data_IF_615639196096
#
_entry.id   IF_615639196096
#
_cell.length_a   1.000
_cell.length_b   1.000
_cell.length_c   1.000
_cell.angle_alpha   90.00
_cell.angle_beta   90.00
_cell.angle_gamma   90.00
#
_symmetry.space_group_name_H-M   'P 1'
#
loop_
_entity.id
_entity.type
_entity.pdbx_description
1 polymer ?
#
# COMPACT_ATOMS: atom_id res chain seq x y z
N UNK A 1 -9.37 0.46 1.59
CA UNK A 1 -10.72 1.18 1.75
C UNK A 1 -10.91 1.27 -0.06
N UNK A 2 -11.47 1.08 -0.52
CA UNK A 2 -11.83 1.81 -1.75
C UNK A 2 -12.88 2.85 -2.12
N UNK A 3 -12.09 3.97 -1.90
CA UNK A 3 -12.76 5.55 -2.05
C UNK A 3 -12.45 6.02 -2.98
N UNK A 4 -12.15 5.21 -4.40
CA UNK A 4 -11.62 5.57 -5.74
C UNK A 4 -13.09 5.14 -6.52
N UNK A 5 -12.83 5.60 -8.06
CA UNK A 5 -13.98 5.57 -8.83
C UNK A 5 -13.80 4.31 -9.36
N UNK A 6 -12.52 4.02 -9.37
CA UNK A 6 -11.68 2.44 -10.64
C UNK A 6 -12.88 1.29 -9.98
N UNK A 7 -12.43 1.09 -8.65
CA UNK A 7 -12.76 0.13 -7.61
C UNK A 7 -14.45 -0.32 -8.17
N UNK A 8 -15.50 1.41 -7.99
CA UNK A 8 -16.71 1.06 -8.00
C UNK A 8 -17.44 0.76 -9.31
N UNK A 9 -16.22 0.79 -10.55
CA UNK A 9 -16.90 0.84 -11.63
C UNK A 9 -16.82 -0.43 -11.85
N UNK A 10 -15.73 -1.35 -11.22
CA UNK A 10 -15.84 -2.88 -11.36
C UNK A 10 -16.33 -4.03 -9.99
N UNK A 11 -16.93 -3.26 -9.53
CA UNK A 11 -17.64 -4.35 -8.41
C UNK A 11 -18.19 -2.88 -7.38
N UNK A 12 -19.39 -3.65 -7.10
CA UNK A 12 -20.33 -3.02 -6.12
C UNK A 12 -19.36 -2.56 -4.86
N UNK A 13 -19.68 -1.53 -4.21
CA UNK A 13 -18.69 -1.25 -2.82
C UNK A 13 -18.98 -1.73 -1.71
N UNK A 14 -20.02 -2.86 -1.35
CA UNK A 14 -19.30 -3.86 -0.83
C UNK A 14 -18.50 -5.24 -0.95
N UNK A 15 -17.80 -5.20 -2.33
CA UNK A 15 -17.09 -5.93 -2.79
C UNK A 15 -15.74 -5.43 -1.87
N UNK A 16 -14.87 -6.91 -1.70
CA UNK A 16 -13.88 -6.16 -0.58
C UNK A 16 -12.60 -6.37 -1.48
N UNK A 17 -11.90 -4.95 -1.61
CA UNK A 17 -10.45 -4.67 -1.75
C UNK A 17 -9.72 -5.42 -0.90
N UNK A 18 -9.14 -6.46 -1.25
CA UNK A 18 -8.06 -7.37 -0.56
C UNK A 18 -6.91 -7.69 -1.30
N UNK A 19 -5.90 -8.01 -0.27
CA UNK A 19 -4.92 -9.09 -0.67
C UNK A 19 -5.21 -10.26 -0.56
N UNK A 20 -4.46 -10.60 -1.16
CA UNK A 20 -4.18 -12.19 -1.11
C UNK A 20 -3.24 -12.48 0.40
N UNK A 21 -4.45 -13.45 0.63
CA UNK A 21 -3.36 -13.76 2.12
C UNK A 21 -1.99 -14.39 2.21
N UNK A 22 -2.09 -15.59 1.13
CA UNK A 22 -0.70 -15.45 1.28
C UNK A 22 0.57 -14.81 0.67
N UNK A 23 0.28 -14.50 -0.13
CA UNK A 23 1.48 -13.61 -0.84
C UNK A 23 1.43 -12.32 0.15
N UNK A 24 0.56 -12.10 1.13
CA UNK A 24 0.91 -11.03 2.04
C UNK A 24 1.72 -11.70 3.90
N UNK A 25 1.41 -12.78 3.69
CA UNK A 25 2.25 -13.80 5.00
C UNK A 25 3.70 -13.74 4.26
N UNK A 26 3.69 -14.00 2.60
CA UNK A 26 5.37 -14.21 2.30
C UNK A 26 5.84 -13.08 2.22
N UNK A 27 5.43 -11.98 2.28
CA UNK A 27 5.20 -10.35 2.40
C UNK A 27 6.01 -10.17 3.58
N UNK A 28 5.18 -10.61 4.54
CA UNK A 28 5.76 -10.53 5.85
C UNK A 28 7.25 -11.33 6.47
N UNK A 29 6.72 -12.72 6.06
CA UNK A 29 8.24 -13.25 6.23
C UNK A 29 9.17 -13.05 5.74
N UNK A 30 9.63 -12.56 4.63
CA UNK A 30 10.42 -12.13 4.27
C UNK A 30 11.01 -10.83 4.55
N UNK A 31 10.20 -9.62 4.99
CA UNK A 31 10.42 -8.56 5.68
C UNK A 31 11.55 -8.71 6.82
N UNK A 32 10.84 -10.19 7.61
CA UNK A 32 11.55 -10.03 9.36
C UNK A 32 13.25 -11.00 8.74
N UNK A 33 12.87 -12.15 7.36
CA UNK A 33 14.16 -12.69 6.78
C UNK A 33 14.89 -11.69 6.55
N UNK A 34 14.98 -10.53 5.57
CA UNK A 34 15.68 -9.17 5.50
C UNK A 34 16.04 -8.20 6.87
N UNK A 35 15.66 -8.31 7.61
CA UNK A 35 15.59 -7.29 8.71
C UNK A 35 15.33 -5.91 8.29
N UNK A 36 14.05 -6.08 7.37
CA UNK A 36 13.35 -4.77 7.26
C UNK A 36 12.22 -4.61 8.03
N UNK A 37 12.09 -3.45 8.58
CA UNK A 37 10.89 -3.55 9.46
C UNK A 37 9.44 -2.05 8.57
N UNK A 38 8.71 -3.16 8.96
CA UNK A 38 7.12 -3.44 8.34
C UNK A 38 6.20 -3.44 9.12
N UNK A 39 5.48 -2.71 8.81
CA UNK A 39 3.70 -3.03 9.53
C UNK A 39 2.89 -3.15 7.93
N UNK A 40 1.26 -4.26 8.79
CA UNK A 40 0.88 -4.96 7.91
C UNK A 40 -0.52 -4.21 8.30
N UNK A 41 -1.06 -3.98 7.48
CA UNK A 41 -2.66 -3.45 7.60
C UNK A 41 -3.52 -2.75 6.64
N UNK A 42 -4.91 -2.18 7.42
CA UNK A 42 -5.15 -1.15 6.50
C UNK A 42 -5.10 -0.08 5.51
N UNK A 43 -5.21 0.07 4.51
CA UNK A 43 -4.46 0.91 3.53
C UNK A 43 -6.32 1.53 2.82
N UNK A 44 -6.17 3.34 2.67
CA UNK A 44 -6.96 4.20 1.77
C UNK A 44 -6.62 4.37 0.71
N UNK A 45 -7.44 3.60 -0.51
CA UNK A 45 -7.22 4.04 -1.65
C UNK A 45 -8.15 5.43 -2.33
N UNK A 46 -7.88 6.73 -2.80
CA UNK A 46 -8.01 7.64 -3.27
C UNK A 46 -8.45 8.51 -4.54
N UNK A 47 -8.97 8.87 -4.97
CA UNK A 47 -8.84 9.94 -6.53
C UNK A 47 -8.10 10.79 -6.43
N UNK A 48 -8.27 11.54 -4.86
CA UNK A 48 -7.83 13.03 -5.37
C UNK A 48 -7.02 13.09 -4.36
N UNK A 49 -5.61 14.27 -4.33
CA UNK A 49 -4.17 14.31 -3.18
C UNK A 49 -4.51 15.40 -2.57
N UNK A 50 -5.40 16.79 -3.51
CA UNK A 50 -5.60 17.72 -3.03
C UNK A 50 -6.91 18.20 -2.89
N UNK A 51 -7.68 17.37 -2.14
CA UNK A 51 -9.13 18.07 -1.43
C UNK A 51 -9.17 18.75 -0.53
N UNK A 52 -10.22 19.75 -0.38
CA UNK A 52 -10.06 20.56 0.55
C UNK A 52 -10.05 19.91 2.07
N UNK A 53 -10.86 19.09 2.27
CA UNK A 53 -11.20 18.30 3.50
C UNK A 53 -10.40 17.32 3.53
N UNK A 54 -8.84 16.93 3.01
CA UNK A 54 -7.96 15.61 3.19
C UNK A 54 -7.77 15.20 4.49
N UNK A 55 -7.27 16.62 4.98
CA UNK A 55 -6.27 16.57 6.67
C UNK A 55 -7.92 16.03 7.69
N UNK A 56 -8.86 16.12 7.13
CA UNK A 56 -10.32 15.65 8.39
C UNK A 56 -10.38 14.18 7.67
N UNK A 57 -10.28 13.63 6.09
CA UNK A 57 -10.50 12.28 6.36
C UNK A 57 -9.41 11.46 6.39
N UNK A 58 -8.49 12.09 6.36
CA UNK A 58 -7.04 11.48 6.87
C UNK A 58 -7.23 10.72 8.05
N UNK A 59 -7.42 11.97 9.31
CA UNK A 59 -7.86 11.82 10.91
C UNK A 59 -8.69 10.94 11.18
N UNK A 60 -9.68 11.00 10.27
CA UNK A 60 -11.03 10.24 10.24
C UNK A 60 -10.41 8.87 9.80
N UNK A 61 -10.26 8.14 8.74
CA UNK A 61 -9.35 6.66 8.74
C UNK A 61 -8.57 6.72 9.47
N UNK A 62 -7.42 7.37 9.72
CA UNK A 62 -6.60 7.06 10.94
C UNK A 62 -7.37 6.27 12.53
N UNK A 63 -8.43 7.36 12.75
CA UNK A 63 -9.10 7.07 14.07
C UNK A 63 -9.81 5.76 13.63
N UNK A 64 -9.85 5.11 12.63
CA UNK A 64 -10.51 4.06 12.16
C UNK A 64 -9.61 2.32 11.97
N UNK A 65 -8.30 3.31 12.43
CA UNK A 65 -7.09 2.05 11.94
C UNK A 65 -6.39 1.64 10.89
N UNK A 66 -6.73 3.23 9.77
CA UNK A 66 -6.34 2.96 8.61
C UNK A 66 -5.13 3.36 8.47
N UNK A 67 -3.69 2.67 8.34
CA UNK A 67 -2.32 2.96 8.57
C UNK A 67 -1.87 3.61 7.57
N UNK A 68 -2.64 3.86 6.06
CA UNK A 68 -2.13 5.03 5.52
C UNK A 68 -3.02 5.48 4.21
N UNK A 69 -2.50 6.64 3.10
CA UNK A 69 -3.34 6.17 2.14
C UNK A 69 -2.33 6.13 0.51
N UNK A 70 -3.52 5.54 -0.11
CA UNK A 70 -2.46 5.76 -1.74
C UNK A 70 -3.39 6.11 -2.88
N UNK A 71 -3.55 5.79 -4.19
CA UNK A 71 -4.47 6.09 -4.92
C UNK A 71 -4.49 4.61 -5.75
N UNK A 72 -4.06 3.67 -5.48
CA UNK A 72 -3.77 2.38 -6.79
C UNK A 72 -4.23 1.21 -6.26
N UNK A 73 -4.10 0.78 -4.67
CA UNK A 73 -3.70 -0.24 -3.94
C UNK A 73 -5.46 -1.00 -4.09
N UNK A 74 -6.56 -0.22 -3.58
CA UNK A 74 -7.88 -0.68 -3.79
C UNK A 74 -8.56 -1.24 -5.40
N UNK A 75 -8.30 -0.44 -6.24
CA UNK A 75 -8.37 -0.76 -7.45
C UNK A 75 -7.37 -1.83 -7.98
N UNK A 76 -6.53 -2.04 -7.95
CA UNK A 76 -5.30 -3.37 -8.34
C UNK A 76 -5.52 -4.56 -7.47
N UNK A 77 -6.39 -4.39 -5.99
CA UNK A 77 -6.98 -5.74 -5.32
C UNK A 77 -8.59 -5.80 -6.06
N UNK A 78 -9.41 -5.24 -6.26
CA UNK A 78 -10.39 -5.21 -6.75
C UNK A 78 -10.52 -6.08 -8.28
N UNK A 79 -9.64 -5.28 -9.36
CA UNK A 79 -9.62 -6.10 -10.36
C UNK A 79 -8.71 -6.79 -10.64
N UNK A 80 -7.59 -7.37 -10.06
CA UNK A 80 -6.88 -8.52 -9.51
C UNK A 80 -7.64 -10.05 -9.22
N UNK A 81 -8.27 -9.22 -8.13
CA UNK A 81 -9.76 -11.02 -7.60
C UNK A 81 -10.94 -11.17 -8.77
N UNK A 82 -11.35 -10.20 -9.47
CA UNK A 82 -11.99 -10.57 -10.56
C UNK A 82 -11.41 -11.31 -11.71
N UNK A 83 -10.02 -10.79 -11.96
CA UNK A 83 -9.06 -11.81 -12.88
C UNK A 83 -8.51 -12.98 -12.65
N UNK A 84 -9.05 -13.41 -11.57
CA UNK A 84 -7.90 -14.52 -10.63
C UNK A 84 -6.87 -14.36 -10.08
N UNK A 85 -6.22 -12.86 -9.91
CA UNK A 85 -4.18 -12.72 -10.12
C UNK A 85 -4.74 -12.63 -8.61
N UNK A 86 -3.44 -13.13 -7.41
CA UNK A 86 -2.66 -12.35 -6.27
C UNK A 86 -2.55 -11.25 -7.33
N UNK A 87 -2.69 -10.72 -5.77
CA UNK A 87 -2.26 -9.24 -5.78
C UNK A 87 -2.18 -8.92 -3.82
N UNK A 88 -1.38 -7.74 -3.97
CA UNK A 88 -0.53 -7.53 -2.75
C UNK A 88 0.15 -5.87 -2.53
N UNK A 89 0.26 -5.35 -1.90
CA UNK A 89 1.11 -3.53 -1.87
C UNK A 89 1.31 -3.36 -1.00
N UNK A 90 2.80 -3.43 -1.11
CA UNK A 90 3.42 -2.59 -0.32
C UNK A 90 4.27 -1.23 -0.63
N UNK A 91 3.82 -0.33 0.47
CA UNK A 91 3.72 1.63 0.54
C UNK A 91 4.96 2.07 1.22
N UNK A 92 6.12 2.33 0.87
CA UNK A 92 6.70 3.49 1.56
C UNK A 92 5.84 4.79 1.65
N UNK A 93 6.55 5.12 2.96
CA UNK A 93 5.47 6.20 3.56
C UNK A 93 6.40 7.36 3.75
N UNK A 94 6.18 8.23 2.98
CA UNK A 94 7.02 9.22 2.44
C UNK A 94 6.69 10.86 3.04
N UNK A 95 5.52 10.50 3.83
CA UNK A 95 4.20 11.66 4.55
C UNK A 95 3.99 11.14 6.07
N UNK A 96 4.17 11.46 6.83
CA UNK A 96 3.40 11.46 8.40
C UNK A 96 2.56 11.47 8.14
N UNK A 97 1.20 11.24 8.86
CA UNK A 97 0.22 11.79 9.28
C UNK A 97 0.43 13.87 9.99
N UNK A 98 1.11 13.88 10.92
CA UNK A 98 0.70 14.75 11.26
C UNK A 98 2.19 15.95 11.34
N UNK A 99 2.31 15.93 9.52
CA UNK A 99 3.69 16.51 8.91
C UNK A 99 3.05 17.68 8.18
N UNK A 100 3.80 18.59 7.66
CA UNK A 100 3.40 18.89 7.09
C UNK A 100 3.60 18.60 5.23
N UNK A 101 2.50 18.76 5.06
CA UNK A 101 2.58 18.05 3.13
C UNK A 101 3.54 18.56 2.54
N UNK A 102 3.41 19.83 1.87
CA UNK A 102 4.26 20.77 1.69
C UNK A 102 5.66 20.23 1.67
N UNK A 103 5.99 20.32 2.75
CA UNK A 103 7.44 19.99 3.27
C UNK A 103 7.86 18.52 3.22
N UNK A 104 7.10 17.70 3.75
CA UNK A 104 7.43 16.51 3.00
C UNK A 104 7.84 16.41 1.53
N UNK A 105 6.75 16.53 0.98
CA UNK A 105 7.10 16.52 -0.42
C UNK A 105 8.53 17.16 -0.83
N UNK A 106 8.79 17.99 -0.59
CA UNK A 106 9.69 18.76 -0.91
C UNK A 106 10.99 17.96 -0.50
N UNK A 107 11.29 17.56 0.86
CA UNK A 107 11.70 16.81 1.28
C UNK A 107 12.02 15.12 0.45
N UNK A 108 11.00 14.30 0.04
CA UNK A 108 10.52 13.50 -0.46
C UNK A 108 11.23 14.25 -2.24
N UNK A 109 11.02 14.86 -2.72
CA UNK A 109 11.37 15.48 -3.98
C UNK A 109 13.37 15.61 -3.86
N UNK A 110 13.64 16.13 -3.08
CA UNK A 110 15.38 16.18 -2.48
C UNK A 110 15.66 14.95 -1.76
N UNK A 111 15.30 13.82 -2.32
CA UNK A 111 15.75 12.39 -2.41
C UNK A 111 16.51 12.17 -0.95
N UNK A 112 15.73 12.83 0.29
CA UNK A 112 15.97 12.24 1.72
C UNK A 112 16.62 11.07 2.05
N UNK A 113 17.46 10.92 2.70
CA UNK A 113 18.14 9.16 2.54
C UNK A 113 17.23 8.13 2.91
N UNK A 114 16.68 8.72 4.00
CA UNK A 114 15.46 7.60 4.61
C UNK A 114 14.09 7.40 3.19
N UNK A 115 13.93 8.47 2.70
CA UNK A 115 13.17 8.11 1.57
C UNK A 115 13.42 7.10 0.80
N UNK A 116 14.51 7.07 0.13
CA UNK A 116 15.34 6.35 -1.23
C UNK A 116 15.92 5.40 -0.04
N UNK A 117 16.69 4.62 1.26
CA UNK A 117 16.33 3.35 1.60
C UNK A 117 15.21 2.79 1.87
N UNK A 118 13.81 3.51 2.17
CA UNK A 118 12.93 3.23 2.14
C UNK A 118 12.41 2.12 1.14
N UNK A 119 12.27 3.09 -0.38
CA UNK A 119 12.44 2.60 -1.85
C UNK A 119 12.98 1.37 -1.95
N UNK A 120 14.16 1.51 -1.75
CA UNK A 120 15.20 0.15 -2.09
C UNK A 120 14.89 -0.92 -1.21
N UNK A 121 14.71 -0.87 0.24
CA UNK A 121 13.77 -1.83 0.99
C UNK A 121 12.83 -2.70 0.17
N UNK A 122 11.71 -1.58 -0.35
CA UNK A 122 10.47 -2.06 -0.72
C UNK A 122 10.74 -2.77 -1.80
N UNK A 123 11.65 -2.31 -2.90
CA UNK A 123 12.11 -3.05 -3.99
C UNK A 123 12.37 -4.14 -3.63
N UNK A 124 13.25 -4.54 -2.64
CA UNK A 124 14.52 -5.51 -2.44
C UNK A 124 13.08 -6.68 -2.13
N UNK A 125 12.28 -6.37 -0.93
CA UNK A 125 11.63 -7.18 -0.75
C UNK A 125 10.49 -7.68 -1.51
N UNK A 126 9.93 -6.59 -2.61
CA UNK A 126 8.80 -7.12 -3.56
C UNK A 126 9.30 -8.41 -4.19
N UNK A 127 10.83 -8.07 -4.83
CA UNK A 127 11.70 -8.85 -5.69
C UNK A 127 11.62 -10.59 -4.98
N UNK A 128 12.17 -10.55 -3.38
CA UNK A 128 12.57 -11.32 -2.96
C UNK A 128 11.01 -12.14 -2.39
N UNK A 129 10.33 -11.41 -2.24
CA UNK A 129 8.64 -12.14 -2.44
C UNK A 129 8.59 -13.07 -3.39
N UNK A 130 8.64 -12.53 -4.45
CA UNK A 130 8.32 -12.74 -5.78
C UNK A 130 9.24 -13.89 -6.36
N UNK A 131 10.25 -14.26 -6.00
CA UNK A 131 11.30 -14.90 -6.14
C UNK A 131 10.69 -16.21 -5.09
N UNK A 132 10.75 -16.07 -4.05
CA UNK A 132 10.20 -17.03 -3.04
C UNK A 132 8.82 -17.64 -3.42
N UNK A 133 7.88 -17.44 -4.22
CA UNK A 133 6.71 -17.31 -3.84
C UNK A 133 7.02 -17.71 -5.12
N UNK A 134 7.50 -17.95 -6.45
CA UNK A 134 7.98 -18.18 -7.72
C UNK A 134 8.31 -20.13 -7.42
N UNK A 135 9.50 -20.21 -6.36
CA UNK A 135 10.08 -21.64 -5.70
C UNK A 135 8.47 -22.53 -5.57
N UNK A 136 7.61 -21.52 -4.55
CA UNK A 136 6.61 -22.63 -4.21
C UNK A 136 5.19 -22.98 -5.28
N UNK A 137 5.69 -22.14 -6.05
CA UNK A 137 4.27 -22.70 -7.28
C UNK A 137 4.67 -23.75 -8.66
N UNK A 138 5.54 -24.26 -7.70
CA UNK A 138 6.60 -25.99 -8.55
C UNK A 138 6.03 -27.00 -7.60
N UNK A 139 5.07 -26.89 -6.89
CA UNK A 139 4.30 -28.23 -6.20
C UNK A 139 2.72 -28.21 -6.82
#
# INVERSE_FOLDING_TARGET
VADDGASKTYAPASYPACADPYLTATLIQQAKQMNISAVCGLVRSHDSFYADREAELDAEWSARGVLGADMETAALMVVGALRGLRTASLLNVVVAHSGCLESSINHYVQQETLCQQGEERQISLALQAIYFDSLQGEQ
#
